data_IF_661148445160
#
_entry.id   IF_661148445160
#
_cell.length_a   1.000
_cell.length_b   1.000
_cell.length_c   1.000
_cell.angle_alpha   90.00
_cell.angle_beta   90.00
_cell.angle_gamma   90.00
#
_symmetry.space_group_name_H-M   'P 1'
#
loop_
_entity.id
_entity.type
_entity.pdbx_description
1 polymer ?
#
# COMPACT_ATOMS: atom_id res chain seq x y z
N UNK A 1 36.64 30.77 57.69
CA UNK A 1 35.83 31.41 57.05
C UNK A 1 34.60 31.56 56.75
N UNK A 2 33.58 31.82 57.10
CA UNK A 2 32.33 31.49 57.18
C UNK A 2 31.73 32.46 55.80
N UNK A 3 31.23 31.51 54.43
CA UNK A 3 31.03 32.23 53.81
C UNK A 3 29.24 32.32 53.44
N UNK A 4 28.95 33.86 53.60
CA UNK A 4 27.58 34.31 53.47
C UNK A 4 27.03 33.77 52.31
N UNK A 5 25.86 32.84 52.80
CA UNK A 5 24.83 31.96 51.80
C UNK A 5 24.06 33.81 51.31
N UNK A 6 24.21 33.97 50.31
CA UNK A 6 23.66 35.26 49.05
C UNK A 6 22.47 34.07 48.80
N UNK A 7 20.88 35.01 49.88
CA UNK A 7 19.95 34.17 49.17
C UNK A 7 19.85 34.76 47.42
N UNK A 8 18.76 33.80 46.65
CA UNK A 8 18.32 34.33 45.40
C UNK A 8 16.91 35.39 45.88
N UNK A 9 17.38 36.35 44.86
CA UNK A 9 16.36 38.09 44.58
C UNK A 9 14.84 37.21 43.99
N UNK A 10 14.08 37.74 44.21
CA UNK A 10 13.07 37.81 43.93
C UNK A 10 12.45 37.48 42.56
N UNK A 11 13.35 38.71 41.62
CA UNK A 11 13.18 38.60 40.75
C UNK A 11 14.17 37.68 39.85
N UNK A 12 15.36 36.46 40.12
CA UNK A 12 15.52 35.89 39.49
C UNK A 12 14.73 34.53 40.04
N UNK A 13 13.92 34.60 40.64
CA UNK A 13 13.29 33.19 40.94
C UNK A 13 11.85 33.04 39.88
N UNK A 14 11.82 34.46 39.58
CA UNK A 14 10.56 34.79 38.77
C UNK A 14 11.52 34.04 36.84
N UNK A 15 13.11 34.62 36.91
CA UNK A 15 13.26 34.83 35.38
C UNK A 15 13.59 33.20 35.63
N UNK A 16 13.97 32.32 36.42
CA UNK A 16 14.11 30.64 36.63
C UNK A 16 12.60 30.21 36.28
N UNK A 17 12.12 30.75 36.77
CA UNK A 17 10.82 29.71 36.52
C UNK A 17 10.18 30.00 35.07
N UNK A 18 10.20 31.35 34.87
CA UNK A 18 9.87 32.10 33.36
C UNK A 18 10.79 30.93 32.32
N UNK A 19 12.27 31.04 32.37
CA UNK A 19 12.60 30.20 31.31
C UNK A 19 12.53 28.86 31.39
N UNK A 20 12.40 28.23 32.88
CA UNK A 20 12.03 26.68 32.74
C UNK A 20 10.41 26.21 32.22
N UNK A 21 9.87 27.19 32.27
CA UNK A 21 8.29 26.77 31.53
C UNK A 21 8.58 27.02 30.09
N UNK A 22 9.19 27.78 29.59
CA UNK A 22 9.54 28.16 27.87
C UNK A 22 10.08 27.34 27.32
N UNK A 23 11.29 26.55 28.18
CA UNK A 23 11.97 24.99 27.42
C UNK A 23 10.92 23.90 27.47
N UNK A 24 10.31 23.85 28.75
CA UNK A 24 9.36 22.47 29.03
C UNK A 24 8.42 22.48 27.87
N UNK A 25 7.48 23.79 27.54
CA UNK A 25 6.68 24.10 26.12
C UNK A 25 7.45 23.54 24.85
N UNK A 26 8.42 24.27 24.74
CA UNK A 26 8.88 23.74 23.50
C UNK A 26 9.72 22.42 23.53
N UNK A 27 10.04 21.93 24.70
CA UNK A 27 10.27 20.41 24.35
C UNK A 27 8.81 19.49 24.52
N UNK A 28 7.93 19.88 25.01
CA UNK A 28 6.46 19.15 25.32
C UNK A 28 6.32 19.09 23.66
N UNK A 29 6.45 20.35 22.38
CA UNK A 29 6.02 20.18 21.30
C UNK A 29 6.58 19.32 20.70
N UNK A 30 8.24 19.33 20.61
CA UNK A 30 8.97 18.61 19.64
C UNK A 30 8.33 16.89 20.21
N UNK A 31 7.97 16.60 21.78
CA UNK A 31 7.50 15.16 22.50
C UNK A 31 6.60 14.82 21.34
N UNK A 32 5.08 15.75 21.21
CA UNK A 32 4.19 15.49 20.74
C UNK A 32 4.08 15.36 18.78
N UNK A 33 4.99 16.09 18.33
CA UNK A 33 5.48 16.12 16.80
C UNK A 33 5.96 14.71 16.76
N UNK A 34 7.24 14.08 17.62
CA UNK A 34 8.00 12.98 17.37
C UNK A 34 6.50 11.63 17.69
N UNK A 35 5.73 12.03 18.87
CA UNK A 35 4.20 10.65 18.84
C UNK A 35 3.58 10.75 17.80
N UNK A 36 3.23 11.52 17.32
CA UNK A 36 2.73 11.71 15.57
C UNK A 36 3.12 11.46 14.58
N UNK A 37 4.32 11.32 14.54
CA UNK A 37 5.10 10.95 13.38
C UNK A 37 5.46 9.55 13.33
N UNK A 38 5.50 9.06 14.47
CA UNK A 38 6.16 7.10 14.82
C UNK A 38 4.58 6.52 14.45
N UNK A 39 3.27 7.68 15.36
CA UNK A 39 2.45 6.66 14.16
C UNK A 39 1.63 6.88 13.22
N UNK A 40 2.00 7.83 12.38
CA UNK A 40 2.07 7.77 10.93
C UNK A 40 3.26 6.94 10.41
N UNK A 41 4.14 6.67 10.57
CA UNK A 41 5.15 6.16 10.32
C UNK A 41 4.82 4.36 10.51
N UNK A 42 4.02 3.88 11.45
CA UNK A 42 3.56 2.55 11.58
C UNK A 42 2.41 2.41 10.79
N UNK A 43 1.61 3.02 10.32
CA UNK A 43 0.36 3.24 9.65
C UNK A 43 1.03 3.01 7.99
N UNK A 44 1.92 3.66 7.71
CA UNK A 44 2.39 3.42 6.61
C UNK A 44 3.14 1.92 6.20
N UNK A 45 4.12 1.57 7.10
CA UNK A 45 4.59 0.78 7.51
C UNK A 45 3.54 -1.17 7.00
N UNK A 46 2.50 -0.97 7.65
CA UNK A 46 1.42 -1.98 7.41
C UNK A 46 0.77 -1.94 6.15
N UNK A 47 0.71 -0.88 5.78
CA UNK A 47 0.60 -0.65 4.29
C UNK A 47 1.49 -1.25 2.67
N UNK A 48 2.67 -0.97 3.12
CA UNK A 48 3.40 -1.52 2.30
C UNK A 48 3.84 -2.68 2.50
N UNK A 49 3.86 -3.64 3.90
CA UNK A 49 4.44 -4.46 3.82
C UNK A 49 3.28 -5.63 3.48
N UNK A 50 1.55 -4.92 3.68
CA UNK A 50 0.51 -5.78 2.65
C UNK A 50 0.78 -5.87 1.52
N UNK A 51 1.12 -4.63 0.74
CA UNK A 51 1.57 -4.35 -0.81
C UNK A 51 2.73 -5.33 -1.02
N UNK A 52 3.57 -5.54 -0.17
CA UNK A 52 4.48 -6.00 -1.06
C UNK A 52 4.41 -8.02 -0.88
N UNK A 53 3.58 -8.05 0.08
CA UNK A 53 3.14 -9.88 0.44
C UNK A 53 2.29 -9.50 -1.33
N UNK A 54 0.98 -9.37 -1.49
CA UNK A 54 0.14 -9.10 -2.35
C UNK A 54 0.81 -9.07 -3.88
N UNK A 55 1.82 -8.38 -4.15
CA UNK A 55 2.28 -7.82 -5.47
C UNK A 55 2.96 -9.29 -5.63
N UNK A 56 4.08 -9.47 -4.48
CA UNK A 56 4.63 -10.76 -4.71
C UNK A 56 4.02 -12.33 -4.93
N UNK A 57 2.93 -12.56 -4.39
CA UNK A 57 2.19 -13.42 -4.53
C UNK A 57 1.73 -13.34 -5.82
N UNK A 58 0.72 -12.23 -6.24
CA UNK A 58 -0.06 -12.32 -7.29
C UNK A 58 1.08 -12.44 -8.74
N UNK A 59 2.29 -11.69 -8.12
CA UNK A 59 3.00 -11.98 -10.04
C UNK A 59 3.89 -13.06 -9.55
N UNK A 60 4.03 -14.28 -8.62
CA UNK A 60 4.26 -15.62 -8.96
C UNK A 60 3.76 -16.11 -9.57
N UNK A 61 2.24 -15.88 -9.15
CA UNK A 61 1.26 -16.74 -9.87
C UNK A 61 1.10 -16.52 -11.27
N UNK A 62 0.93 -14.95 -11.79
CA UNK A 62 0.30 -14.82 -12.78
C UNK A 62 1.46 -15.36 -13.66
N UNK A 63 2.95 -15.12 -13.50
CA UNK A 63 3.97 -15.69 -14.05
C UNK A 63 3.75 -17.03 -14.71
N UNK A 64 3.13 -17.87 -13.23
CA UNK A 64 3.31 -19.18 -13.53
C UNK A 64 2.03 -19.87 -14.02
N UNK A 65 1.02 -19.59 -13.34
CA UNK A 65 -0.69 -20.11 -14.19
C UNK A 65 -0.90 -19.13 -14.80
N UNK A 66 -0.68 -17.64 -14.81
CA UNK A 66 -1.86 -16.82 -15.13
C UNK A 66 -2.58 -16.26 -14.31
N UNK A 67 -3.56 -15.22 -14.77
CA UNK A 67 -4.46 -14.61 -13.84
C UNK A 67 -5.74 -15.48 -13.24
N UNK A 68 -6.76 -15.12 -12.66
CA UNK A 68 -8.09 -16.06 -12.42
C UNK A 68 -8.06 -16.13 -10.34
N UNK A 69 -6.81 -16.65 -10.23
CA UNK A 69 -7.21 -17.40 -9.10
C UNK A 69 -7.37 -16.50 -7.92
N UNK A 70 -6.73 -14.98 -7.57
CA UNK A 70 -6.98 -14.23 -6.78
C UNK A 70 -8.00 -13.06 -6.98
N UNK A 71 -9.21 -12.46 -6.39
CA UNK A 71 -9.94 -12.00 -5.91
C UNK A 71 -9.47 -10.85 -5.38
N UNK A 72 -10.37 -10.00 -5.39
CA UNK A 72 -10.23 -8.49 -4.61
C UNK A 72 -11.85 -8.30 -4.15
N UNK A 73 -12.27 -8.31 -2.86
CA UNK A 73 -13.27 -7.37 -2.65
C UNK A 73 -13.44 -6.29 -1.18
N UNK A 74 -14.11 -5.60 -1.78
CA UNK A 74 -13.84 -4.03 -0.99
C UNK A 74 -15.42 -4.19 -0.16
N UNK A 75 -15.27 -4.35 1.31
CA UNK A 75 -16.94 -3.90 1.73
C UNK A 75 -16.29 -3.03 2.98
N UNK A 76 -17.78 -2.37 3.07
CA UNK A 76 -17.97 -1.41 4.38
C UNK A 76 -18.07 -1.96 5.82
N UNK A 77 -16.56 -2.01 6.74
CA UNK A 77 -16.50 -2.09 7.81
C UNK A 77 -17.00 -0.91 8.89
N UNK A 78 -18.09 -0.50 8.78
CA UNK A 78 -18.57 0.81 10.00
C UNK A 78 -17.93 1.86 9.49
N UNK A 79 -16.84 2.23 9.96
CA UNK A 79 -16.40 3.61 9.46
C UNK A 79 -14.75 3.03 8.67
N UNK A 80 -15.09 2.13 8.03
CA UNK A 80 -13.89 1.95 6.98
C UNK A 80 -13.79 0.93 5.51
N UNK A 81 -13.05 1.12 5.33
CA UNK A 81 -13.46 0.34 3.86
C UNK A 81 -12.28 -0.66 3.99
N UNK A 82 -12.95 -1.60 3.86
CA UNK A 82 -11.72 -2.41 4.26
C UNK A 82 -11.81 -3.98 2.84
N UNK A 83 -10.96 -3.63 2.28
CA UNK A 83 -10.47 -4.32 1.33
C UNK A 83 -9.81 -6.05 1.22
N UNK A 84 -10.29 -7.00 0.70
CA UNK A 84 -9.57 -8.45 1.42
C UNK A 84 -8.82 -9.18 -0.17
N UNK A 85 -7.86 -9.11 -0.60
CA UNK A 85 -7.32 -10.79 -1.25
C UNK A 85 -7.94 -11.88 -1.15
N UNK A 86 -8.78 -12.48 -1.69
CA UNK A 86 -8.87 -13.73 -1.34
C UNK A 86 -8.45 -15.06 -2.42
N UNK A 87 -7.92 -16.46 -2.01
CA UNK A 87 -7.82 -17.12 -3.00
C UNK A 87 -8.77 -17.78 -3.36
N UNK A 88 -9.26 -17.97 -4.37
CA UNK A 88 -10.32 -18.76 -5.09
C UNK A 88 -9.94 -20.02 -5.07
N UNK A 89 -9.01 -20.70 -5.53
CA UNK A 89 -8.39 -22.27 -5.32
C UNK A 89 -9.00 -22.78 -3.97
N UNK A 90 -8.87 -22.26 -2.99
CA UNK A 90 -8.74 -22.46 -1.78
C UNK A 90 -10.43 -22.30 -0.90
N UNK A 91 -11.11 -22.26 -1.12
CA UNK A 91 -12.52 -21.46 -0.74
C UNK A 91 -12.74 -20.50 -0.72
N UNK A 92 -12.19 -19.41 -1.23
CA UNK A 92 -12.29 -17.78 -1.06
C UNK A 92 -11.35 -17.42 0.35
N UNK A 93 -10.47 -18.11 0.96
CA UNK A 93 -9.63 -17.68 1.85
C UNK A 93 -9.25 -16.83 2.14
N UNK A 94 -9.08 -15.66 2.47
CA UNK A 94 -8.49 -14.77 3.05
C UNK A 94 -7.07 -14.55 3.23
N UNK A 95 -6.47 -14.05 1.97
CA UNK A 95 -5.00 -14.20 2.00
C UNK A 95 -4.45 -12.49 2.88
N UNK A 96 -4.97 -11.25 2.25
CA UNK A 96 -4.12 -10.42 2.95
C UNK A 96 -5.39 -9.22 3.54
N UNK A 97 -6.01 -8.87 4.50
CA UNK A 97 -6.78 -7.54 4.38
C UNK A 97 -6.23 -5.95 4.49
N UNK A 98 -6.77 -5.39 4.30
CA UNK A 98 -5.87 -3.72 3.99
C UNK A 98 -7.48 -2.72 3.90
N UNK A 99 -6.71 -1.43 4.61
CA UNK A 99 -7.79 -0.59 4.63
C UNK A 99 -7.42 0.46 3.65
N UNK A 100 -8.62 0.90 2.63
CA UNK A 100 -8.74 1.49 1.81
C UNK A 100 -8.71 2.88 2.22
N UNK A 101 -8.25 3.83 2.10
CA UNK A 101 -8.52 5.20 2.14
C UNK A 101 -9.34 5.85 1.94
N UNK A 102 -10.53 6.57 2.29
CA UNK A 102 -11.72 7.16 1.36
C UNK A 102 -11.48 8.59 1.49
N UNK A 103 -11.21 9.79 0.53
CA UNK A 103 -11.10 10.92 0.85
C UNK A 103 -12.49 11.23 1.14
N UNK A 104 -14.08 10.67 1.22
CA UNK A 104 -15.34 10.96 2.14
C UNK A 104 -16.03 9.73 2.32
N UNK A 105 -15.76 9.97 3.70
CA UNK A 105 -16.68 8.49 4.27
C UNK A 105 -17.94 8.39 4.15
N UNK A 106 -18.87 9.46 3.70
CA UNK A 106 -20.06 9.21 3.69
C UNK A 106 -21.08 8.70 2.67
N UNK A 107 -19.73 8.68 1.38
CA UNK A 107 -20.63 7.54 0.17
C UNK A 107 -20.42 6.36 0.46
N UNK A 108 -21.48 5.65 0.37
CA UNK A 108 -21.32 4.04 0.20
C UNK A 108 -21.26 3.71 -0.86
N UNK A 109 -21.04 4.22 -1.95
CA UNK A 109 -20.79 3.56 -3.09
C UNK A 109 -19.11 3.50 -3.85
N UNK A 110 -18.63 4.52 -3.13
CA UNK A 110 -16.92 4.73 -3.39
C UNK A 110 -16.38 2.76 -2.32
N UNK A 111 -16.89 2.98 -1.51
CA UNK A 111 -16.43 1.20 -0.52
C UNK A 111 -16.69 0.19 -1.39
N UNK A 112 -18.06 -0.28 -1.52
CA UNK A 112 -18.15 -1.67 -2.15
C UNK A 112 -17.70 -1.16 -3.50
N UNK A 113 -16.53 -2.44 -3.89
CA UNK A 113 -16.13 -2.88 -5.08
C UNK A 113 -16.83 -4.02 -5.20
N UNK A 114 -17.51 -4.30 -6.39
CA UNK A 114 -17.79 -5.92 -6.32
C UNK A 114 -16.66 -6.76 -6.50
N UNK A 115 -17.08 -8.25 -6.12
CA UNK A 115 -15.85 -9.12 -6.33
C UNK A 115 -15.14 -9.41 -7.92
N UNK A 116 -13.96 -8.93 -7.87
CA UNK A 116 -13.28 -9.12 -9.16
C UNK A 116 -12.44 -9.90 -9.19
N UNK A 117 -11.21 -10.18 -10.66
CA UNK A 117 -10.00 -11.14 -10.30
C UNK A 117 -9.10 -10.23 -10.68
N UNK A 118 -8.39 -10.52 -10.00
CA UNK A 118 -6.89 -9.54 -10.09
C UNK A 118 -6.16 -9.89 -11.22
N UNK A 119 -6.12 -9.40 -12.39
CA UNK A 119 -5.32 -9.17 -13.34
C UNK A 119 -5.91 -9.46 -14.43
N UNK A 120 -5.97 -7.77 -15.21
CA UNK A 120 -7.01 -7.66 -16.25
C UNK A 120 -5.77 -8.29 -17.76
N UNK A 121 -6.05 -8.65 -18.41
CA UNK A 121 -5.77 -8.55 -20.16
C UNK A 121 -5.40 -7.60 -20.47
N UNK A 122 -4.02 -6.60 -20.44
CA UNK A 122 -4.16 -5.97 -21.83
C UNK A 122 -3.27 -5.92 -22.89
N UNK A 123 -4.70 -5.13 -23.77
CA UNK A 123 -4.22 -5.32 -25.27
C UNK A 123 -3.48 -5.06 -25.85
N UNK A 124 -3.08 -6.33 -26.45
CA UNK A 124 -1.80 -6.48 -27.12
C UNK A 124 -1.59 -7.98 -27.47
N UNK A 125 -0.26 -8.39 -28.30
CA UNK A 125 0.09 -9.26 -28.88
C UNK A 125 1.00 -10.07 -27.91
N UNK A 126 1.05 -9.73 -26.28
CA UNK A 126 1.61 -10.52 -25.06
C UNK A 126 0.75 -10.86 -24.22
N UNK A 127 0.96 -11.64 -23.51
CA UNK A 127 0.03 -12.06 -21.88
C UNK A 127 1.00 -11.25 -21.07
N UNK A 128 0.13 -9.88 -21.10
CA UNK A 128 0.42 -9.05 -20.18
C UNK A 128 -0.70 -8.52 -19.22
N UNK A 129 -0.71 -8.51 -18.43
CA UNK A 129 -1.66 -8.35 -17.01
C UNK A 129 -1.17 -7.52 -16.16
N UNK A 130 -2.82 -6.30 -15.77
CA UNK A 130 -2.70 -4.99 -15.21
C UNK A 130 -3.38 -5.82 -13.92
N UNK A 131 -2.49 -5.37 -13.02
CA UNK A 131 -3.11 -5.77 -11.38
C UNK A 131 -3.44 -3.99 -10.94
N UNK A 132 -4.47 -4.12 -10.25
CA UNK A 132 -4.75 -2.87 -9.39
C UNK A 132 -5.04 -3.05 -8.01
N UNK A 133 -4.82 -2.39 -6.90
CA UNK A 133 -5.30 -2.29 -5.59
C UNK A 133 -5.18 -1.43 -4.80
N UNK A 134 -6.45 -1.05 -4.50
CA UNK A 134 -6.35 0.42 -3.93
C UNK A 134 -5.54 0.65 -2.50
N UNK A 135 -4.69 0.69 -2.25
CA UNK A 135 -3.69 0.84 -1.22
C UNK A 135 -3.27 2.24 -0.47
N UNK A 136 -3.11 3.06 -2.04
CA UNK A 136 -2.80 4.50 -1.68
C UNK A 136 -3.42 4.97 -0.22
N UNK A 137 -2.75 6.09 -0.35
CA UNK A 137 -2.94 7.13 0.25
C UNK A 137 -4.26 8.09 -1.04
N UNK A 138 -5.39 8.29 -0.62
CA UNK A 138 -7.10 8.82 -0.71
C UNK A 138 -7.43 7.52 -1.57
N UNK A 139 -7.48 6.37 -1.40
CA UNK A 139 -7.81 5.37 -2.11
C UNK A 139 -7.63 5.39 -3.51
N UNK A 140 -6.62 5.85 -3.97
CA UNK A 140 -5.80 5.75 -5.38
C UNK A 140 -5.33 4.22 -5.65
N UNK A 141 -5.92 3.35 -6.87
CA UNK A 141 -5.06 2.48 -7.25
C UNK A 141 -3.69 2.21 -7.70
N UNK A 142 -2.84 1.41 -6.42
CA UNK A 142 -1.18 1.24 -7.29
C UNK A 142 -1.67 0.25 -8.30
N UNK A 143 -0.95 0.23 -9.96
CA UNK A 143 -1.28 -0.07 -10.86
C UNK A 143 0.20 -1.07 -10.95
N UNK A 144 0.44 -2.22 -11.54
CA UNK A 144 1.64 -3.02 -11.58
C UNK A 144 0.96 -3.83 -12.86
N UNK A 145 2.13 -4.10 -13.57
CA UNK A 145 1.95 -5.00 -14.72
C UNK A 145 2.39 -6.70 -14.37
N UNK A 146 1.66 -7.02 -14.88
CA UNK A 146 3.00 -8.98 -14.45
C UNK A 146 2.37 -9.58 -16.05
N UNK A 147 3.68 -9.97 -16.43
CA UNK A 147 3.73 -10.85 -17.68
C UNK A 147 3.68 -12.47 -17.19
N UNK A 148 2.80 -13.55 -18.18
CA UNK A 148 2.50 -14.45 -17.78
C UNK A 148 3.53 -15.34 -19.11
N UNK A 149 4.62 -16.53 -17.87
CA UNK A 149 5.48 -16.75 -18.87
C UNK A 149 5.42 -17.66 -19.53
N UNK A 150 4.72 -18.46 -19.81
CA UNK A 150 4.42 -19.50 -21.03
C UNK A 150 3.24 -18.68 -22.13
N UNK A 151 3.08 -18.02 -21.78
CA UNK A 151 2.00 -17.28 -22.79
C UNK A 151 3.08 -16.53 -23.79
N UNK A 152 4.49 -16.34 -23.17
CA UNK A 152 5.38 -15.66 -24.03
C UNK A 152 5.92 -16.64 -24.94
N UNK A 153 6.11 -17.62 -24.60
CA UNK A 153 7.14 -19.06 -25.11
C UNK A 153 5.99 -19.34 -26.07
N UNK A 154 4.63 -19.49 -25.99
CA UNK A 154 3.78 -19.28 -27.06
C UNK A 154 3.94 -18.66 -28.56
N UNK A 155 3.92 -16.71 -27.75
CA UNK A 155 3.62 -16.01 -28.93
C UNK A 155 5.10 -16.23 -29.51
N UNK A 156 5.93 -16.52 -28.84
CA UNK A 156 7.58 -16.71 -29.99
C UNK A 156 7.93 -17.06 -30.66
N UNK A 157 7.51 -18.81 -30.41
CA UNK A 157 8.13 -19.80 -30.83
C UNK A 157 6.80 -20.51 -32.16
N UNK A 158 5.40 -19.95 -31.81
CA UNK A 158 4.20 -20.75 -32.18
C UNK A 158 3.98 -19.93 -33.68
N UNK A 159 4.96 -18.85 -34.22
CA UNK A 159 5.14 -18.31 -35.06
C UNK A 159 5.53 -18.49 -36.25
N UNK A 160 4.97 -19.20 -37.42
CA UNK A 160 5.41 -19.95 -38.01
C UNK A 160 6.31 -19.41 -39.17
N UNK A 161 7.58 -19.52 -39.47
CA UNK A 161 8.56 -19.31 -40.31
C UNK A 161 7.96 -19.11 -41.79
N UNK A 162 7.26 -18.07 -41.62
CA UNK A 162 6.48 -17.56 -43.81
C UNK A 162 8.35 -17.26 -44.41
N UNK A 163 8.55 -18.90 -44.64
CA UNK A 163 9.50 -18.98 -45.89
C UNK A 163 8.65 -18.87 -47.00
N UNK A 164 8.68 -17.33 -47.66
CA UNK A 164 8.68 -17.25 -48.99
C UNK A 164 9.50 -18.12 -50.00
N UNK A 165 9.42 -19.63 -49.87
CA UNK A 165 9.85 -20.18 -50.94
C UNK A 165 9.53 -19.46 -52.11
N UNK A 166 9.29 -18.94 -52.90
CA UNK A 166 9.33 -18.35 -54.60
C UNK A 166 9.92 -19.20 -55.54
N UNK A 167 9.50 -20.65 -55.60
CA UNK A 167 9.66 -21.26 -56.99
C UNK A 167 8.88 -21.10 -58.07
N UNK A 168 9.96 -20.44 -58.90
CA UNK A 168 9.70 -20.31 -60.48
C UNK A 168 9.49 -21.75 -60.67
N UNK A 169 8.24 -21.84 -61.28
CA UNK A 169 7.56 -22.79 -62.62
C UNK A 169 6.47 -22.07 -63.39
#
# INVERSE_FOLDING_TARGET
MRQRQQGFTLVELMVALAIGTVIILGAGQLFLTTLQTFQNVDKVSRKQENLIFIAQRLTSEIRQSGPGRYTLRCERNQNACSCTVADQEENGQPLVSFLKDVPNHDSPSQCNEDEHVLGELVSGDAPLYRVELPLENNGEAIVFHVMERQGIYASFFDTPTRQQGKAMQ
#
